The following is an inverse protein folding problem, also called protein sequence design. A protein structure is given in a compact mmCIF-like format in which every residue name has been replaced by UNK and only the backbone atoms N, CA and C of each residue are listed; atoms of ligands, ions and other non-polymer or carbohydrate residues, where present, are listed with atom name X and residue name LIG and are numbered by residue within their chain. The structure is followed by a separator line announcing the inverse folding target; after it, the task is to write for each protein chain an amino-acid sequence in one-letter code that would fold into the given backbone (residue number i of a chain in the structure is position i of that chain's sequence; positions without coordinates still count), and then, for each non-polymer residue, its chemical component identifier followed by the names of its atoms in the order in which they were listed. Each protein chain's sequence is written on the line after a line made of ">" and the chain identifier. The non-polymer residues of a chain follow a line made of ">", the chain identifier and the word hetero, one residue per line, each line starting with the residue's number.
data_IF_333179466516
#
_entry.id   IF_333179466516
#
_cell.length_a   1.000
_cell.length_b   1.000
_cell.length_c   1.000
_cell.angle_alpha   90.00
_cell.angle_beta   90.00
_cell.angle_gamma   90.00
#
_symmetry.space_group_name_H-M   'P 1'
#
loop_
_entity.id
_entity.type
_entity.pdbx_description
1 polymer ?
#
# COMPACT_ATOMS: atom_id res chain seq x y z
N UNK A 1 5.89 -29.82 -3.73
CA UNK A 1 7.53 -29.28 -4.13
C UNK A 1 8.32 -30.05 -3.31
N UNK A 2 8.32 -29.23 -1.91
CA UNK A 2 9.73 -29.65 -0.86
C UNK A 2 8.91 -31.07 -0.77
N UNK A 3 7.93 -31.47 0.08
CA UNK A 3 7.39 -32.40 0.56
C UNK A 3 7.30 -33.72 -0.71
N UNK A 4 7.01 -33.45 -1.93
CA UNK A 4 7.31 -34.13 -3.17
C UNK A 4 8.39 -34.67 -3.93
N UNK A 5 9.77 -33.96 -2.90
CA UNK A 5 11.19 -34.49 -2.84
C UNK A 5 11.57 -34.89 -1.69
N UNK A 6 11.12 -35.07 -0.96
CA UNK A 6 11.81 -35.62 0.23
C UNK A 6 12.74 -34.30 1.16
N UNK A 7 12.69 -33.41 0.87
CA UNK A 7 13.76 -32.72 1.27
C UNK A 7 13.69 -32.32 2.71
N UNK A 8 14.11 -32.69 3.70
CA UNK A 8 14.02 -31.93 5.19
C UNK A 8 14.66 -30.67 5.16
N UNK A 9 13.35 -30.11 6.14
CA UNK A 9 14.24 -28.78 6.61
C UNK A 9 14.85 -28.13 7.43
N UNK A 10 15.92 -28.34 7.69
CA UNK A 10 17.16 -27.77 8.76
C UNK A 10 17.10 -26.83 9.70
N UNK A 11 17.05 -26.31 10.84
CA UNK A 11 17.06 -25.47 11.58
C UNK A 11 18.13 -26.01 12.74
N UNK A 12 19.54 -24.78 12.52
CA UNK A 12 20.44 -24.84 13.31
C UNK A 12 20.48 -25.06 14.89
N UNK A 13 19.13 -24.31 15.05
CA UNK A 13 18.99 -24.10 16.60
C UNK A 13 17.48 -24.69 17.11
N UNK A 14 17.34 -26.18 16.30
CA UNK A 14 16.01 -27.56 16.33
C UNK A 14 16.57 -28.37 16.22
N UNK A 15 17.24 -28.98 17.55
CA UNK A 15 17.92 -30.09 17.76
C UNK A 15 17.06 -31.42 16.98
N UNK A 16 16.09 -31.60 16.86
CA UNK A 16 14.72 -32.49 16.44
C UNK A 16 14.76 -32.50 15.15
N UNK A 17 15.57 -31.32 14.43
CA UNK A 17 15.01 -31.27 12.81
C UNK A 17 16.73 -31.79 12.03
N UNK A 18 17.97 -31.82 13.22
CA UNK A 18 19.16 -32.59 12.13
C UNK A 18 19.91 -33.51 12.91
N UNK A 19 19.50 -33.82 13.80
CA UNK A 19 20.03 -34.91 15.18
C UNK A 19 19.81 -36.23 14.16
N UNK A 20 18.77 -36.55 13.06
CA UNK A 20 18.50 -37.16 13.09
C UNK A 20 19.08 -37.84 11.37
N UNK A 21 20.22 -36.74 11.32
CA UNK A 21 21.37 -36.88 10.13
C UNK A 21 22.76 -38.01 10.42
N UNK A 22 22.54 -38.14 11.78
CA UNK A 22 23.44 -38.83 12.21
C UNK A 22 23.48 -40.25 11.71
N UNK A 23 24.99 -40.90 10.87
CA UNK A 23 25.11 -42.00 10.43
C UNK A 23 24.65 -43.97 11.11
N UNK A 24 24.48 -43.15 12.48
CA UNK A 24 23.98 -44.47 13.31
C UNK A 24 22.36 -44.58 13.30
N UNK A 25 21.40 -44.35 12.69
CA UNK A 25 19.92 -44.25 12.30
C UNK A 25 19.23 -45.94 11.92
N UNK A 26 17.93 -46.42 12.76
CA UNK A 26 17.57 -47.61 12.27
C UNK A 26 16.67 -46.72 11.47
N UNK A 27 15.62 -47.78 10.56
CA UNK A 27 14.76 -46.97 9.34
C UNK A 27 13.64 -46.66 10.39
N UNK A 28 13.35 -47.12 11.13
CA UNK A 28 12.48 -46.42 12.16
C UNK A 28 12.04 -45.10 12.58
N UNK A 29 13.84 -44.85 12.80
CA UNK A 29 13.65 -43.34 13.36
C UNK A 29 13.96 -42.59 11.83
N UNK A 30 14.19 -42.71 10.55
CA UNK A 30 14.49 -42.13 9.78
C UNK A 30 12.53 -41.74 9.94
N UNK A 31 11.78 -42.75 9.66
CA UNK A 31 10.24 -42.26 9.45
C UNK A 31 9.47 -41.56 10.72
N UNK A 32 9.65 -41.80 11.63
CA UNK A 32 9.67 -40.92 12.86
C UNK A 32 9.83 -39.50 12.55
N UNK A 33 11.03 -39.36 11.96
CA UNK A 33 11.74 -37.64 12.07
C UNK A 33 11.04 -37.03 10.69
N UNK A 34 10.90 -38.09 9.28
CA UNK A 34 10.06 -37.65 8.22
C UNK A 34 8.83 -36.82 8.71
N UNK A 35 8.16 -37.52 9.96
CA UNK A 35 6.57 -37.64 10.00
C UNK A 35 6.85 -36.02 10.80
N UNK A 36 7.51 -36.01 11.57
CA UNK A 36 7.72 -34.81 12.18
C UNK A 36 8.11 -33.38 11.31
N UNK A 37 9.27 -33.85 10.27
CA UNK A 37 9.26 -32.79 9.23
C UNK A 37 8.17 -32.24 8.74
N UNK A 38 6.78 -33.18 8.38
CA UNK A 38 5.82 -32.88 7.44
C UNK A 38 4.33 -32.01 8.97
N UNK A 39 4.85 -32.71 9.86
CA UNK A 39 4.18 -31.95 10.68
C UNK A 39 4.34 -30.35 11.47
N UNK A 40 5.37 -29.94 11.05
CA UNK A 40 6.18 -29.23 11.27
C UNK A 40 5.75 -27.86 9.76
N UNK A 41 6.19 -28.50 8.94
CA UNK A 41 5.81 -27.74 7.94
C UNK A 41 3.99 -27.13 7.74
N UNK A 42 2.94 -28.09 8.12
CA UNK A 42 1.82 -27.96 8.19
C UNK A 42 0.97 -26.80 9.44
N UNK A 43 2.24 -26.81 10.40
CA UNK A 43 1.99 -26.23 11.94
C UNK A 43 1.88 -24.83 11.29
N UNK A 44 3.58 -24.67 10.42
CA UNK A 44 3.96 -23.63 10.09
C UNK A 44 3.06 -22.22 8.64
N UNK A 45 2.51 -23.54 8.35
CA UNK A 45 1.44 -23.11 7.15
C UNK A 45 0.18 -22.42 7.73
N UNK A 46 -0.53 -23.62 8.91
CA UNK A 46 -1.46 -22.92 9.60
C UNK A 46 -1.34 -21.61 10.54
N UNK A 47 0.11 -21.47 10.65
CA UNK A 47 0.48 -20.22 11.47
C UNK A 47 0.60 -19.20 10.37
N UNK A 48 1.33 -19.10 9.96
CA UNK A 48 1.78 -18.08 8.48
C UNK A 48 -0.01 -17.93 7.95
N UNK A 49 -1.09 -18.67 8.11
CA UNK A 49 -2.05 -18.00 6.81
C UNK A 49 -3.16 -17.44 8.56
N UNK A 50 -3.32 -17.78 9.71
CA UNK A 50 -3.68 -17.40 10.91
C UNK A 50 -3.01 -15.76 11.13
N UNK A 51 -1.46 -15.74 11.08
CA UNK A 51 -1.18 -14.11 11.24
C UNK A 51 -1.72 -13.11 9.90
N UNK A 52 -1.54 -13.78 8.55
CA UNK A 52 -2.24 -12.91 7.81
C UNK A 52 -3.44 -12.71 7.69
N UNK A 53 -4.38 -13.23 8.08
CA UNK A 53 -5.86 -12.95 8.02
C UNK A 53 -5.81 -12.07 9.48
N UNK A 54 -4.70 -12.47 10.57
CA UNK A 54 -5.20 -11.00 11.55
C UNK A 54 -4.50 -9.77 11.35
N UNK A 55 -3.56 -10.13 10.25
CA UNK A 55 -3.07 -8.45 9.89
C UNK A 55 -4.26 -7.78 9.09
N UNK A 56 -4.58 -8.59 8.28
CA UNK A 56 -5.72 -7.96 7.16
C UNK A 56 -6.97 -7.15 8.28
N UNK A 57 -7.34 -7.90 9.03
CA UNK A 57 -8.24 -7.72 9.77
C UNK A 57 -8.05 -6.07 10.51
N UNK A 58 -6.93 -5.92 11.44
CA UNK A 58 -6.37 -5.34 11.84
C UNK A 58 -6.08 -4.24 10.67
N UNK A 59 -5.55 -3.92 9.47
CA UNK A 59 -5.44 -3.21 8.86
C UNK A 59 -7.16 -2.36 8.05
N UNK A 60 -8.07 -3.64 7.96
CA UNK A 60 -9.52 -3.15 7.51
C UNK A 60 -9.82 -2.29 8.97
N UNK A 61 -9.74 -2.72 10.15
CA UNK A 61 -10.52 -1.93 11.42
C UNK A 61 -9.50 -0.53 11.43
N UNK A 62 -8.41 -0.58 11.46
CA UNK A 62 -7.30 1.20 11.07
C UNK A 62 -7.90 1.68 9.94
N UNK A 63 -8.19 1.32 8.84
CA UNK A 63 -8.98 1.64 7.69
C UNK A 63 -10.48 2.86 8.44
N UNK A 64 -10.94 1.69 8.96
CA UNK A 64 -12.70 1.98 9.10
C UNK A 64 -12.46 3.14 10.11
N UNK A 65 -11.62 3.14 11.07
CA UNK A 65 -11.44 3.97 12.21
C UNK A 65 -11.07 5.67 11.21
N UNK A 66 -9.89 5.57 10.12
CA UNK A 66 -9.16 6.71 10.23
C UNK A 66 -10.06 7.00 9.21
N UNK A 67 -11.33 6.08 8.37
CA UNK A 67 -12.26 7.00 7.56
C UNK A 67 -13.21 7.61 8.26
N UNK A 68 -13.83 6.93 8.87
CA UNK A 68 -14.71 7.39 10.29
C UNK A 68 -13.95 8.94 11.05
N UNK A 69 -12.69 8.88 11.38
CA UNK A 69 -11.98 10.40 11.72
C UNK A 69 -12.18 11.07 10.06
N UNK A 70 -12.49 10.78 8.85
CA UNK A 70 -11.73 12.20 8.30
C UNK A 70 -10.80 11.89 7.58
N UNK A 71 -9.59 11.28 7.93
CA UNK A 71 -8.07 12.02 7.36
C UNK A 71 -7.92 11.48 6.50
N UNK A 72 -8.63 10.14 5.99
CA UNK A 72 -8.27 9.92 4.40
C UNK A 72 -8.95 10.53 3.49
N UNK A 73 -7.80 11.63 3.10
CA UNK A 73 -7.97 12.91 1.66
C UNK A 73 -7.56 12.78 0.53
N UNK A 74 -7.11 11.06 -0.11
CA UNK A 74 -6.57 10.84 -1.26
C UNK A 74 -5.21 11.39 -0.92
N UNK A 75 -4.66 11.46 -2.78
CA UNK A 75 -3.66 12.29 -2.89
C UNK A 75 -3.94 13.21 -2.81
N UNK A 76 -3.15 14.78 -1.95
CA UNK A 76 -2.97 15.87 -2.39
C UNK A 76 -2.69 16.53 -3.49
N UNK A 77 -2.68 17.48 -4.06
CA UNK A 77 -2.59 18.50 -5.36
C UNK A 77 -1.49 18.94 -4.73
N UNK A 78 -0.12 19.28 -5.15
CA UNK A 78 0.97 19.55 -5.03
C UNK A 78 1.02 21.20 -5.46
N UNK A 79 0.44 22.22 -4.75
CA UNK A 79 -0.03 23.42 -5.09
C UNK A 79 1.23 24.59 -5.40
N UNK A 80 2.37 23.70 -5.40
CA UNK A 80 3.94 24.71 -5.63
C UNK A 80 3.69 24.29 -7.00
N UNK A 81 3.54 23.34 -7.57
CA UNK A 81 3.79 22.85 -8.92
C UNK A 81 2.91 23.62 -10.03
N UNK A 82 1.45 23.39 -9.45
CA UNK A 82 0.25 24.41 -9.64
C UNK A 82 0.74 25.87 -9.72
N UNK A 83 1.01 26.30 -9.08
CA UNK A 83 1.43 27.81 -9.15
C UNK A 83 2.36 27.92 -10.13
N UNK A 84 3.69 27.05 -10.41
CA UNK A 84 4.75 27.21 -11.39
C UNK A 84 3.93 26.95 -12.52
N UNK A 85 2.88 25.97 -13.08
CA UNK A 85 2.09 26.21 -14.20
C UNK A 85 1.43 27.08 -14.44
N UNK A 86 0.44 27.78 -13.42
CA UNK A 86 -0.14 29.00 -14.31
C UNK A 86 0.36 29.88 -14.10
N UNK A 87 1.93 30.46 -13.34
CA UNK A 87 2.57 31.63 -14.04
C UNK A 87 2.84 31.15 -15.10
N UNK A 88 3.39 30.08 -15.56
CA UNK A 88 3.65 30.07 -17.24
C UNK A 88 3.06 29.86 -18.60
N UNK A 89 1.80 29.72 -18.17
CA UNK A 89 0.67 29.54 -18.87
C UNK A 89 0.13 31.10 -18.66
N UNK A 90 0.21 31.89 -17.71
CA UNK A 90 -0.27 32.91 -17.40
C UNK A 90 0.76 34.38 -18.22
N UNK A 91 1.79 33.75 -18.69
CA UNK A 91 3.14 34.32 -19.30
C UNK A 91 2.83 33.96 -20.75
N UNK A 92 2.05 32.96 -21.28
CA UNK A 92 1.50 33.05 -22.91
C UNK A 92 2.81 31.80 -23.50
N UNK A 93 3.18 31.13 -22.32
CA UNK A 93 3.72 30.28 -22.72
C UNK A 93 2.92 29.21 -22.83
N UNK A 94 3.42 28.40 -24.09
CA UNK A 94 2.70 26.64 -25.27
C UNK A 94 3.02 25.44 -24.03
N UNK A 95 1.86 24.70 -24.12
CA UNK A 95 1.95 23.70 -23.03
C UNK A 95 3.37 22.93 -23.40
N UNK A 96 4.12 22.55 -24.51
CA UNK A 96 5.27 21.89 -24.81
C UNK A 96 6.26 22.35 -24.12
N UNK A 97 6.54 24.10 -23.98
CA UNK A 97 7.23 24.65 -23.12
C UNK A 97 7.55 24.59 -21.34
N UNK A 98 5.83 24.85 -21.42
CA UNK A 98 5.69 24.20 -19.56
C UNK A 98 6.19 22.99 -19.32
N UNK A 99 5.55 22.00 -20.08
CA UNK A 99 6.06 20.46 -19.76
C UNK A 99 7.69 20.12 -19.56
N UNK A 100 7.69 20.64 -20.59
CA UNK A 100 9.55 20.61 -20.56
C UNK A 100 10.45 21.94 -19.00
N UNK A 101 9.90 22.65 -19.09
CA UNK A 101 10.26 23.68 -18.00
C UNK A 101 9.71 23.29 -16.40
N UNK A 102 8.63 22.32 -16.22
CA UNK A 102 8.55 21.79 -15.27
C UNK A 102 8.51 20.54 -14.63
N UNK A 103 8.55 19.56 -16.02
CA UNK A 103 8.94 18.58 -15.89
C UNK A 103 7.55 17.62 -15.48
N UNK A 104 6.49 17.97 -16.06
CA UNK A 104 4.75 17.56 -15.61
C UNK A 104 4.49 17.04 -17.26
N UNK A 105 3.75 15.96 -16.99
CA UNK A 105 2.61 15.48 -18.33
C UNK A 105 1.66 16.62 -18.64
N UNK A 106 0.88 16.68 -19.93
CA UNK A 106 0.49 17.00 -20.31
C UNK A 106 -1.08 17.36 -19.52
N UNK A 107 -1.41 15.64 -19.05
CA UNK A 107 -2.68 15.95 -18.16
C UNK A 107 -2.52 16.34 -16.84
N UNK A 108 -1.28 16.26 -16.14
CA UNK A 108 -1.06 17.13 -15.04
C UNK A 108 -0.96 18.58 -15.20
N UNK A 109 -0.89 19.62 -16.40
CA UNK A 109 -1.41 20.73 -16.60
C UNK A 109 -3.22 20.86 -17.14
N UNK A 110 -3.23 19.63 -17.55
CA UNK A 110 -4.73 19.69 -17.71
C UNK A 110 -5.41 19.59 -16.94
N UNK A 111 -5.09 18.68 -15.66
CA UNK A 111 -5.53 18.58 -14.02
C UNK A 111 -5.45 19.76 -13.07
N UNK A 112 -4.40 20.74 -13.70
CA UNK A 112 -3.93 22.31 -12.82
C UNK A 112 -5.40 23.05 -13.07
N UNK A 113 -5.43 23.21 -14.55
CA UNK A 113 -6.47 24.11 -15.08
C UNK A 113 -7.89 23.84 -14.63
N UNK A 114 -8.72 22.53 -14.48
CA UNK A 114 -9.56 22.18 -14.47
C UNK A 114 -9.55 22.33 -12.66
N UNK A 115 -8.66 22.05 -11.90
CA UNK A 115 -7.99 22.77 -9.89
C UNK A 115 -8.47 23.94 -10.00
N UNK A 116 -8.10 24.84 -11.08
CA UNK A 116 -8.17 26.40 -11.41
C UNK A 116 -9.76 26.61 -11.04
N UNK A 117 -10.35 25.78 -12.06
CA UNK A 117 -11.85 26.37 -12.76
C UNK A 117 -12.65 25.87 -11.07
N UNK A 118 -12.43 25.00 -10.16
CA UNK A 118 -13.54 24.66 -9.29
C UNK A 118 -13.09 25.59 -8.47
N UNK A 119 -11.39 26.11 -7.72
CA UNK A 119 -11.38 26.91 -6.87
C UNK A 119 -12.51 28.13 -6.86
N UNK A 120 -12.18 28.02 -8.38
CA UNK A 120 -13.23 29.63 -8.31
C UNK A 120 -15.10 29.46 -8.22
N UNK A 121 -14.98 28.25 -8.76
CA UNK A 121 -16.69 27.98 -8.46
C UNK A 121 -16.82 27.78 -7.22
N UNK A 122 -15.85 27.37 -6.00
CA UNK A 122 -15.85 26.76 -4.84
C UNK A 122 -15.74 28.25 -4.08
N UNK A 123 -15.29 29.25 -4.46
CA UNK A 123 -15.16 30.16 -3.98
C UNK A 123 -16.49 31.36 -4.00
N UNK A 124 -17.16 31.34 -5.49
CA UNK A 124 -18.09 31.95 -5.56
C UNK A 124 -19.22 31.45 -4.81
N UNK A 125 -19.66 30.25 -4.62
CA UNK A 125 -20.86 29.66 -3.82
C UNK A 125 -20.96 30.16 -2.20
N UNK A 126 -20.05 30.93 -1.79
CA UNK A 126 -19.59 31.16 -0.34
C UNK A 126 -20.63 32.33 -0.41
N UNK A 127 -20.36 33.03 -1.09
CA UNK A 127 -21.24 35.07 -1.19
C UNK A 127 -22.65 35.06 -1.37
N UNK A 128 -22.82 33.91 -1.64
CA UNK A 128 -24.55 34.36 -1.76
C UNK A 128 -25.63 34.27 -0.51
N UNK A 129 -25.01 33.91 0.16
CA UNK A 129 -25.79 33.76 1.71
C UNK A 129 -25.97 34.96 2.51
N UNK A 130 -26.01 35.91 2.20
CA UNK A 130 -26.15 37.18 2.73
C UNK A 130 -28.02 38.16 3.18
N UNK A 131 -28.65 37.20 3.72
CA UNK A 131 -30.04 38.02 3.02
C UNK A 131 -29.99 39.53 3.61
N UNK A 132 -30.18 40.26 2.38
CA UNK A 132 -30.59 41.48 2.27
C UNK A 132 -31.98 41.96 3.71
N UNK A 133 -31.41 42.85 4.38
CA UNK A 133 -32.41 43.12 5.52
C UNK A 133 -32.94 44.64 4.54
N UNK A 134 -33.83 44.19 4.24
CA UNK A 134 -35.18 45.53 3.45
C UNK A 134 -35.68 46.06 4.74
N UNK A 135 -35.77 47.12 4.77
CA UNK A 135 -36.60 48.29 5.64
C UNK A 135 -37.11 47.97 6.85
#
# INVERSE_FOLDING_TARGET
>A
MIRERLIPVLAVNVPTTWQHLSPTQNELDARKFGAINDMLLDILAAIARRDYEQRRERQTQGIAKTKAAGKYRGRQVDRSRYGANYRLLASGSSWTVVQRTIGCSRSTISSAIKHAQQQVVDSSSHTECAPVATT
#
